data_IF_901855674809
#
_entry.id   IF_901855674809
#
_cell.length_a   1.000
_cell.length_b   1.000
_cell.length_c   1.000
_cell.angle_alpha   90.00
_cell.angle_beta   90.00
_cell.angle_gamma   90.00
#
_symmetry.space_group_name_H-M   'P 1'
#
loop_
_entity.id
_entity.type
_entity.pdbx_description
1 polymer ?
#
# COMPACT_ATOMS: atom_id res chain seq x y z
N UNK A 1 7.55 -37.78 -12.40
CA UNK A 1 6.77 -36.76 -12.82
C UNK A 1 5.99 -35.94 -11.14
N UNK A 2 5.47 -36.54 -10.15
CA UNK A 2 5.11 -36.08 -9.36
C UNK A 2 5.70 -35.41 -8.71
N UNK A 3 7.47 -35.43 -7.98
CA UNK A 3 8.18 -34.61 -7.82
C UNK A 3 8.38 -33.59 -8.82
N UNK A 4 8.25 -33.06 -10.06
CA UNK A 4 7.96 -32.20 -10.56
C UNK A 4 6.96 -31.50 -10.80
N UNK A 5 5.78 -32.28 -11.05
CA UNK A 5 4.32 -31.30 -10.40
C UNK A 5 4.52 -30.56 -9.27
N UNK A 6 4.43 -31.46 -8.21
CA UNK A 6 4.57 -30.78 -6.37
C UNK A 6 6.01 -29.19 -6.32
N UNK A 7 7.21 -29.73 -7.38
CA UNK A 7 8.05 -28.23 -7.68
C UNK A 7 6.95 -27.27 -8.40
N UNK A 8 6.35 -27.57 -9.80
CA UNK A 8 5.91 -26.48 -9.99
C UNK A 8 4.21 -26.07 -9.09
N UNK A 9 3.89 -26.87 -8.81
CA UNK A 9 2.60 -26.20 -7.96
C UNK A 9 3.34 -25.41 -6.72
N UNK A 10 4.51 -25.75 -5.79
CA UNK A 10 5.05 -24.44 -5.25
C UNK A 10 5.60 -23.16 -6.36
N UNK A 11 6.24 -23.51 -6.92
CA UNK A 11 6.52 -22.31 -8.09
C UNK A 11 5.25 -21.56 -8.19
N UNK A 12 3.87 -22.18 -9.04
CA UNK A 12 3.03 -21.23 -8.73
C UNK A 12 2.01 -20.93 -7.86
N UNK A 13 2.03 -21.62 -6.62
CA UNK A 13 2.15 -20.61 -5.28
C UNK A 13 2.49 -19.72 -5.05
N UNK A 14 4.18 -19.86 -4.65
CA UNK A 14 5.00 -18.69 -4.14
C UNK A 14 4.28 -17.37 -5.49
N UNK A 15 4.52 -17.86 -6.87
CA UNK A 15 4.09 -16.45 -7.68
C UNK A 15 2.76 -15.76 -7.38
N UNK A 16 1.34 -16.83 -7.32
CA UNK A 16 0.42 -16.30 -7.16
C UNK A 16 0.13 -15.27 -5.85
N UNK A 17 0.71 -16.44 -4.18
CA UNK A 17 0.81 -15.16 -3.45
C UNK A 17 1.44 -13.82 -3.67
N UNK A 18 2.80 -14.17 -4.54
CA UNK A 18 3.45 -12.83 -4.39
C UNK A 18 2.97 -11.36 -5.19
N UNK A 19 2.02 -12.03 -6.30
CA UNK A 19 1.12 -11.39 -6.97
C UNK A 19 0.51 -10.73 -6.19
N UNK A 20 -0.51 -11.24 -5.24
CA UNK A 20 -1.67 -11.25 -4.42
C UNK A 20 -1.02 -9.94 -3.58
N UNK A 21 -0.04 -9.62 -2.81
CA UNK A 21 0.92 -9.19 -1.96
C UNK A 21 1.29 -7.76 -2.51
N UNK A 22 1.88 -7.94 -3.97
CA UNK A 22 1.54 -6.90 -4.55
C UNK A 22 0.40 -6.00 -4.57
N UNK A 23 -0.58 -6.53 -5.48
CA UNK A 23 -1.97 -5.82 -5.36
C UNK A 23 -2.45 -5.45 -4.05
N UNK A 24 -2.10 -6.22 -2.92
CA UNK A 24 -2.91 -5.19 -1.81
C UNK A 24 -1.62 -4.42 -1.62
N UNK A 25 -0.11 -4.34 -1.67
CA UNK A 25 0.53 -3.05 -1.53
C UNK A 25 0.09 -1.81 -2.20
N UNK A 26 -0.42 -2.14 -3.37
CA UNK A 26 -0.90 -1.15 -4.61
C UNK A 26 -1.74 -0.56 -4.21
N UNK A 27 -2.90 -1.05 -3.75
CA UNK A 27 -4.40 -0.86 -3.35
C UNK A 27 -4.29 -0.05 -2.46
N UNK A 28 -3.20 -0.49 -0.69
CA UNK A 28 -2.59 0.94 0.00
C UNK A 28 -2.31 1.96 -0.51
N UNK A 29 -1.26 2.48 -1.12
CA UNK A 29 -0.80 3.12 -1.82
C UNK A 29 -2.13 3.96 -2.65
N UNK A 30 -3.13 3.34 -3.57
CA UNK A 30 -4.35 4.20 -4.05
C UNK A 30 -5.03 4.69 -2.83
N UNK A 31 -5.30 3.85 -1.45
CA UNK A 31 -6.25 4.56 -0.72
C UNK A 31 -5.53 5.28 0.52
N UNK A 32 -4.33 5.16 0.90
CA UNK A 32 -3.29 6.75 0.96
C UNK A 32 -3.46 8.19 0.18
N UNK A 33 -3.04 7.52 -0.87
CA UNK A 33 -3.34 8.53 -1.93
C UNK A 33 -4.78 9.40 -1.63
N UNK A 34 -6.00 8.48 -1.69
CA UNK A 34 -6.88 9.77 -1.47
C UNK A 34 -7.76 10.12 -0.28
N UNK A 35 -7.12 9.24 0.93
CA UNK A 35 -7.27 9.67 2.12
C UNK A 35 -6.32 11.13 2.26
N UNK A 36 -4.82 11.17 1.59
CA UNK A 36 -3.97 12.47 1.41
C UNK A 36 -4.73 13.77 0.79
N UNK A 37 -5.58 13.70 -0.12
CA UNK A 37 -6.50 14.25 -0.97
C UNK A 37 -7.16 14.98 -0.02
N UNK A 38 -8.48 13.99 0.25
CA UNK A 38 -9.44 14.57 1.41
C UNK A 38 -8.79 15.50 2.78
N UNK A 39 -7.54 14.75 3.37
CA UNK A 39 -6.40 15.72 4.47
C UNK A 39 -6.32 16.80 4.26
N UNK A 40 -5.37 17.15 2.91
CA UNK A 40 -5.14 18.41 2.49
C UNK A 40 -6.09 19.56 2.22
N UNK A 41 -7.09 18.81 1.56
CA UNK A 41 -8.52 19.55 1.12
C UNK A 41 -9.08 19.83 2.24
N UNK A 42 -9.37 19.30 3.27
CA UNK A 42 -10.33 19.61 4.58
C UNK A 42 -9.31 20.77 5.10
N UNK A 43 -7.72 20.39 5.48
CA UNK A 43 -7.13 21.67 6.01
C UNK A 43 -7.07 22.92 5.37
N UNK A 44 -6.87 23.06 3.62
CA UNK A 44 -6.98 24.40 3.22
C UNK A 44 -8.42 24.89 3.72
N UNK A 45 -9.16 24.45 3.58
CA UNK A 45 -10.94 24.64 3.58
C UNK A 45 -11.22 24.97 5.35
N UNK A 46 -10.03 24.41 6.04
CA UNK A 46 -9.93 24.55 7.68
C UNK A 46 -9.32 26.01 7.85
N UNK A 47 -8.12 26.39 7.13
CA UNK A 47 -7.21 27.45 6.99
C UNK A 47 -8.10 28.72 6.52
N UNK A 48 -9.07 28.53 5.36
CA UNK A 48 -9.76 29.57 4.70
C UNK A 48 -10.96 30.15 5.87
N UNK A 49 -11.39 29.31 6.27
CA UNK A 49 -12.71 29.38 7.52
C UNK A 49 -11.79 30.53 8.94
N UNK A 50 -10.96 29.42 9.01
CA UNK A 50 -10.30 30.29 10.49
C UNK A 50 -9.90 31.58 9.84
N UNK A 51 -9.24 32.04 9.15
CA UNK A 51 -8.85 33.11 8.69
C UNK A 51 -9.68 34.27 8.34
N UNK A 52 -10.99 33.99 8.13
CA UNK A 52 -12.47 34.41 8.07
C UNK A 52 -12.94 34.89 9.36
N UNK A 53 -12.59 34.17 10.60
CA UNK A 53 -13.86 33.78 11.70
C UNK A 53 -12.34 34.78 12.47
N UNK A 54 -11.40 34.80 12.25
CA UNK A 54 -10.32 35.02 13.00
C UNK A 54 -9.13 36.33 12.44
N UNK A 55 -10.11 37.02 11.44
CA UNK A 55 -9.34 37.92 10.72
C UNK A 55 -8.69 39.20 11.29
N UNK A 56 -9.28 39.49 13.03
CA UNK A 56 -8.94 40.78 13.60
C UNK A 56 -7.59 40.63 13.95
N UNK A 57 -7.83 39.53 15.06
CA UNK A 57 -6.22 38.60 15.63
C UNK A 57 -5.72 38.51 14.77
N UNK A 58 -5.78 37.56 13.74
CA UNK A 58 -4.67 37.53 12.26
C UNK A 58 -3.53 38.95 11.78
N UNK A 59 -4.60 39.69 11.71
CA UNK A 59 -4.15 40.78 11.43
C UNK A 59 -3.56 41.45 12.56
N UNK A 60 -3.78 41.61 13.67
CA UNK A 60 -3.11 42.01 14.35
C UNK A 60 -1.57 41.16 14.94
N UNK A 61 -1.62 39.93 15.02
CA UNK A 61 -0.06 39.12 14.82
C UNK A 61 1.01 39.47 14.09
N UNK A 62 0.36 40.39 13.14
CA UNK A 62 1.61 40.13 12.12
C UNK A 62 2.28 39.66 11.48
N UNK A 63 1.76 38.88 9.78
CA UNK A 63 2.22 37.99 9.52
C UNK A 63 1.59 36.55 9.69
N UNK A 64 1.24 36.46 10.66
CA UNK A 64 0.12 35.20 10.81
C UNK A 64 -0.88 34.96 9.38
N UNK A 65 -1.57 35.97 8.77
CA UNK A 65 -2.42 35.90 7.91
C UNK A 65 -1.77 35.17 6.55
N UNK A 66 -0.21 36.20 6.54
CA UNK A 66 0.30 35.48 5.44
C UNK A 66 1.28 34.02 5.47
N UNK A 67 0.94 33.48 6.64
CA UNK A 67 1.54 32.23 6.73
C UNK A 67 0.55 31.18 6.24
N UNK A 68 -0.97 31.51 7.19
CA UNK A 68 -1.66 30.88 7.07
C UNK A 68 -2.00 30.41 5.50
N UNK A 69 -1.95 31.42 4.53
CA UNK A 69 -2.39 31.92 3.18
C UNK A 69 -1.33 31.29 2.38
N UNK A 70 0.12 31.00 3.11
CA UNK A 70 1.21 30.01 2.56
C UNK A 70 1.12 28.63 2.62
N UNK A 71 0.72 28.56 3.73
CA UNK A 71 0.24 26.95 4.47
C UNK A 71 -0.88 26.52 3.21
N UNK A 72 -1.97 27.11 3.19
CA UNK A 72 -2.83 26.49 1.80
C UNK A 72 -2.35 26.77 1.02
N UNK A 73 -1.49 27.58 -0.26
CA UNK A 73 -1.13 27.27 -1.06
C UNK A 73 -0.01 26.14 -1.16
N UNK A 74 0.53 25.97 -0.16
CA UNK A 74 1.72 24.37 0.09
C UNK A 74 0.45 23.02 -0.07
N UNK A 75 -0.88 23.66 0.59
CA UNK A 75 -1.22 22.51 1.19
C UNK A 75 -2.29 22.06 -0.70
N UNK A 76 -2.50 23.32 -1.28
CA UNK A 76 -2.84 23.35 -2.83
C UNK A 76 -2.28 22.41 -3.49
N UNK A 77 -0.99 22.85 -3.43
CA UNK A 77 0.56 22.19 -4.46
C UNK A 77 0.89 20.49 -3.88
N UNK A 78 0.93 19.92 -2.88
CA UNK A 78 0.43 19.15 -2.28
C UNK A 78 -0.40 18.20 -3.23
N UNK A 79 -1.60 18.97 -3.09
CA UNK A 79 -3.18 18.27 -3.56
C UNK A 79 -2.71 17.87 -5.31
N UNK A 80 -2.08 18.48 -5.97
CA UNK A 80 -1.63 18.62 -7.05
C UNK A 80 -0.57 17.26 -7.21
N UNK A 81 0.37 17.44 -6.69
CA UNK A 81 1.36 16.46 -7.07
C UNK A 81 0.96 15.32 -6.48
N UNK A 82 0.59 14.53 -5.41
CA UNK A 82 -0.50 13.56 -5.11
C UNK A 82 -1.61 13.10 -6.04
N UNK A 83 -2.52 14.24 -6.85
CA UNK A 83 -3.09 13.52 -7.64
C UNK A 83 -2.21 13.15 -9.07
N UNK A 84 -1.48 14.01 -9.59
CA UNK A 84 -0.47 13.55 -10.61
C UNK A 84 0.26 12.08 -10.20
N UNK A 85 0.78 11.95 -8.93
CA UNK A 85 1.57 10.76 -8.95
C UNK A 85 0.28 9.59 -8.91
N UNK A 86 -0.79 10.10 -8.20
CA UNK A 86 -1.86 8.66 -8.31
C UNK A 86 -2.37 8.68 -9.70
N UNK A 87 -2.53 9.36 -10.61
CA UNK A 87 -3.21 9.05 -12.02
C UNK A 87 -1.80 8.22 -12.74
N UNK A 88 -0.43 8.88 -12.37
CA UNK A 88 0.49 8.21 -13.36
C UNK A 88 0.66 6.90 -13.41
N UNK A 89 1.11 6.42 -11.75
CA UNK A 89 1.28 5.03 -11.23
C UNK A 89 0.14 4.23 -11.45
N UNK A 90 -1.02 4.40 -11.96
CA UNK A 90 -2.06 3.40 -12.17
C UNK A 90 -2.52 2.40 -11.32
N UNK A 91 -2.23 2.77 -9.70
CA UNK A 91 -1.96 1.91 -8.53
C UNK A 91 -3.25 0.89 -8.75
N UNK A 92 -4.35 1.41 -8.71
CA UNK A 92 -5.59 0.43 -8.51
C UNK A 92 -5.90 -0.24 -9.49
N UNK A 93 -5.55 0.46 -10.76
CA UNK A 93 -5.57 -0.81 -12.21
C UNK A 93 -4.80 -1.90 -12.56
N UNK A 94 -3.41 -1.50 -12.13
CA UNK A 94 -2.37 -2.75 -11.53
C UNK A 94 -2.63 -3.38 -10.51
N UNK A 95 -2.92 -3.22 -9.25
CA UNK A 95 -3.50 -4.05 -8.69
C UNK A 95 -4.48 -4.99 -9.18
N UNK A 96 -5.51 -4.31 -9.43
CA UNK A 96 -6.87 -4.99 -10.49
C UNK A 96 -6.25 -6.03 -11.27
N UNK A 97 -5.27 -5.96 -11.81
CA UNK A 97 -4.37 -6.81 -13.24
C UNK A 97 -3.71 -7.91 -12.56
N UNK A 98 -3.02 -7.66 -11.38
CA UNK A 98 -2.15 -8.25 -10.44
C UNK A 98 -3.06 -9.52 -10.23
N UNK A 99 -4.06 -8.89 -9.49
CA UNK A 99 -5.25 -10.28 -8.57
C UNK A 99 -5.77 -10.62 -9.26
N UNK A 100 -6.26 -10.55 -10.45
CA UNK A 100 -7.18 -11.66 -11.40
C UNK A 100 -5.97 -12.00 -12.03
N UNK A 101 -4.82 -12.16 -12.29
CA UNK A 101 -3.34 -12.76 -12.51
C UNK A 101 -3.44 -14.20 -11.48
N UNK A 102 -3.15 -13.43 -10.21
CA UNK A 102 -2.86 -14.19 -9.03
C UNK A 102 -4.43 -15.45 -8.62
N UNK A 103 -5.45 -14.97 -9.32
CA UNK A 103 -6.67 -15.87 -8.93
C UNK A 103 -6.70 -17.07 -10.40
N UNK A 104 -6.19 -16.36 -11.34
CA UNK A 104 -5.84 -17.86 -12.69
C UNK A 104 -4.69 -18.59 -12.20
N UNK A 105 -3.19 -18.29 -11.68
CA UNK A 105 -2.49 -19.13 -11.33
C UNK A 105 -2.95 -19.82 -9.96
N UNK A 106 -3.81 -18.96 -8.46
CA UNK A 106 -4.19 -19.95 -8.34
C UNK A 106 -5.08 -21.17 -8.38
N UNK A 107 -6.23 -21.20 -9.34
CA UNK A 107 -6.88 -22.04 -9.78
C UNK A 107 -5.91 -22.83 -10.49
N UNK A 108 -4.54 -22.45 -11.55
CA UNK A 108 -4.11 -23.42 -12.16
C UNK A 108 -3.52 -24.48 -10.85
N UNK A 109 -2.90 -23.77 -9.42
CA UNK A 109 -2.44 -24.30 -8.39
C UNK A 109 -3.66 -25.43 -7.73
N UNK A 110 -4.38 -25.43 -7.92
CA UNK A 110 -5.74 -26.29 -7.44
C UNK A 110 -5.88 -27.33 -8.68
N UNK A 111 -5.55 -27.54 -9.75
CA UNK A 111 -5.66 -28.34 -10.88
C UNK A 111 -4.58 -29.14 -11.15
N UNK A 112 -3.11 -28.66 -10.51
CA UNK A 112 -2.01 -28.92 -10.19
C UNK A 112 -2.25 -29.94 -9.04
N UNK A 113 -2.53 -30.05 -8.43
CA UNK A 113 -2.90 -30.41 -6.89
C UNK A 113 -3.71 -31.43 -6.84
N UNK A 114 -4.98 -31.62 -8.11
CA UNK A 114 -5.48 -32.45 -8.28
C UNK A 114 -5.30 -33.66 -9.11
N UNK A 115 -4.12 -33.16 -9.82
CA UNK A 115 -3.08 -33.93 -10.76
C UNK A 115 -2.25 -35.17 -10.22
N UNK A 116 -1.12 -34.73 -9.11
CA UNK A 116 -0.70 -34.93 -8.24
C UNK A 116 -1.61 -36.35 -7.49
N UNK A 117 -2.77 -35.99 -6.71
CA UNK A 117 -3.57 -36.69 -6.00
C UNK A 117 -4.31 -38.14 -7.20
N UNK A 118 -4.60 -37.88 -8.06
CA UNK A 118 -4.95 -38.82 -9.44
C UNK A 118 -3.90 -39.92 -9.33
N UNK A 119 -2.25 -39.38 -9.71
CA UNK A 119 -1.02 -39.72 -9.60
C UNK A 119 -0.64 -41.05 -8.53
N UNK A 120 -1.04 -40.14 -7.29
CA UNK A 120 -0.80 -41.59 -5.76
C UNK A 120 -1.98 -42.04 -5.88
N UNK A 121 -3.16 -42.39 -6.22
CA UNK A 121 -4.12 -43.15 -6.66
C UNK A 121 -4.17 -44.57 -7.35
N UNK A 122 -3.96 -43.89 -8.56
CA UNK A 122 -3.65 -45.23 -10.00
C UNK A 122 -2.67 -44.73 -10.46
N UNK A 123 -1.26 -44.11 -9.79
CA UNK A 123 0.41 -45.04 -10.58
C UNK A 123 0.33 -44.57 -11.97
N UNK A 124 -0.24 -43.57 -12.61
CA UNK A 124 -0.11 -43.64 -13.68
C UNK A 124 0.45 -42.19 -14.31
N UNK A 125 1.16 -42.13 -14.75
CA UNK A 125 2.63 -40.99 -15.12
C UNK A 125 2.46 -40.79 -16.82
N UNK A 126 1.51 -39.88 -17.07
CA UNK A 126 1.40 -39.00 -18.05
C UNK A 126 2.31 -37.47 -18.47
N UNK A 127 3.00 -37.28 -18.80
CA UNK A 127 4.41 -35.93 -18.65
C UNK A 127 3.75 -35.27 -19.78
N UNK A 128 2.90 -35.56 -20.97
CA UNK A 128 2.59 -34.79 -21.98
C UNK A 128 1.33 -33.41 -20.71
N UNK A 129 0.56 -34.29 -19.61
CA UNK A 129 -0.29 -33.28 -18.86
C UNK A 129 0.68 -32.32 -17.94
N UNK A 130 1.85 -32.60 -17.64
CA UNK A 130 2.61 -31.87 -17.12
C UNK A 130 3.27 -30.53 -17.87
N UNK A 131 3.95 -31.10 -18.84
CA UNK A 131 3.89 -30.40 -19.82
C UNK A 131 3.45 -28.71 -20.39
N UNK A 132 1.45 -29.46 -20.71
CA UNK A 132 0.50 -28.75 -20.47
C UNK A 132 -0.10 -27.68 -19.54
N UNK A 133 0.56 -28.56 -18.52
CA UNK A 133 0.32 -27.38 -17.09
C UNK A 133 1.67 -26.20 -17.22
N UNK A 134 2.92 -26.82 -17.18
CA UNK A 134 3.50 -25.90 -17.68
C UNK A 134 3.60 -24.81 -18.49
N UNK A 135 2.90 -25.13 -19.71
CA UNK A 135 3.14 -24.13 -20.80
C UNK A 135 1.62 -23.07 -20.19
N UNK A 136 0.45 -23.72 -19.52
CA UNK A 136 -0.29 -22.80 -18.90
C UNK A 136 -0.13 -21.87 -17.68
N UNK A 137 1.21 -21.78 -17.27
CA UNK A 137 1.97 -21.59 -15.86
C UNK A 137 2.28 -20.52 -16.82
N UNK A 138 2.74 -20.02 -17.98
CA UNK A 138 4.11 -19.54 -18.61
C UNK A 138 2.74 -18.61 -19.42
N UNK A 139 1.56 -18.90 -20.32
CA UNK A 139 0.52 -18.48 -20.66
C UNK A 139 0.25 -17.74 -19.54
N UNK A 140 -0.55 -18.17 -18.96
CA UNK A 140 -0.96 -16.97 -17.26
C UNK A 140 0.00 -15.68 -16.79
N UNK A 141 1.44 -16.14 -16.71
CA UNK A 141 2.43 -15.08 -16.32
C UNK A 141 2.77 -14.19 -17.27
N UNK A 142 2.13 -14.33 -18.93
CA UNK A 142 2.66 -13.86 -19.86
C UNK A 142 1.31 -12.48 -20.13
N UNK A 143 0.24 -12.89 -19.60
CA UNK A 143 -1.15 -12.10 -19.59
C UNK A 143 -0.80 -11.04 -18.84
N UNK A 144 0.43 -10.73 -18.25
CA UNK A 144 0.17 -9.31 -17.18
C UNK A 144 1.47 -9.15 -17.31
N UNK A 145 1.51 -7.90 -17.89
CA UNK A 145 2.57 -7.00 -17.95
C UNK A 145 3.41 -6.40 -16.79
N UNK A 146 2.71 -6.62 -15.42
CA UNK A 146 2.71 -6.01 -14.29
C UNK A 146 3.79 -7.16 -13.69
N UNK A 147 4.80 -7.23 -12.70
CA UNK A 147 5.11 -7.99 -12.27
C UNK A 147 5.17 -7.53 -10.47
N UNK A 148 5.36 -8.19 -9.42
CA UNK A 148 5.63 -8.14 -8.01
C UNK A 148 7.03 -8.21 -8.17
N UNK A 149 7.04 -7.44 -6.61
CA UNK A 149 8.65 -6.66 -6.56
C UNK A 149 9.28 -7.60 -5.52
N UNK A 150 10.42 -7.98 -5.72
CA UNK A 150 11.80 -8.67 -4.46
C UNK A 150 10.82 -8.74 -3.29
N UNK A 151 10.61 -7.60 -2.83
CA UNK A 151 9.83 -7.67 -1.29
C UNK A 151 8.02 -8.19 -1.15
N UNK A 152 7.25 -8.15 -2.15
CA UNK A 152 6.30 -8.99 -2.33
C UNK A 152 6.71 -10.31 -1.65
N UNK A 153 7.06 -10.60 -2.54
CA UNK A 153 7.89 -12.31 -2.81
C UNK A 153 8.58 -12.79 -1.31
N UNK A 154 9.31 -11.83 -1.19
CA UNK A 154 10.28 -12.22 0.40
C UNK A 154 8.81 -11.71 1.43
N UNK A 155 8.31 -10.95 1.63
CA UNK A 155 7.15 -11.10 2.51
C UNK A 155 6.63 -12.52 2.28
N UNK A 156 5.87 -12.82 1.32
CA UNK A 156 5.04 -14.43 1.09
C UNK A 156 5.83 -15.16 1.72
N UNK A 157 7.45 -15.59 1.51
CA UNK A 157 8.41 -16.74 1.94
C UNK A 157 8.90 -16.08 3.91
N UNK A 158 8.87 -15.07 4.27
CA UNK A 158 8.81 -14.87 5.93
C UNK A 158 7.41 -14.96 6.33
N UNK A 159 6.62 -15.02 5.74
CA UNK A 159 5.32 -15.45 6.13
C UNK A 159 4.32 -17.00 6.48
N UNK A 160 5.24 -17.53 5.57
CA UNK A 160 5.07 -18.85 5.13
C UNK A 160 6.37 -19.78 5.58
N UNK A 161 7.56 -18.89 6.52
CA UNK A 161 8.50 -19.81 6.93
C UNK A 161 8.74 -21.15 7.57
N UNK A 162 7.75 -21.24 8.25
CA UNK A 162 7.01 -22.61 8.88
C UNK A 162 6.83 -23.91 7.94
N UNK A 163 6.24 -23.54 6.44
CA UNK A 163 5.79 -24.26 5.52
C UNK A 163 6.83 -25.32 5.14
N UNK A 164 7.23 -26.47 5.20
CA UNK A 164 7.65 -27.40 4.63
C UNK A 164 8.63 -27.15 3.68
N UNK A 165 7.99 -26.41 2.78
CA UNK A 165 8.31 -25.89 1.54
C UNK A 165 9.61 -24.75 1.17
N UNK A 166 8.99 -24.08 2.47
CA UNK A 166 10.18 -22.72 2.76
C UNK A 166 10.95 -22.81 4.21
N UNK A 167 10.73 -23.69 5.02
CA UNK A 167 11.58 -24.16 6.23
C UNK A 167 13.12 -24.41 5.66
N UNK A 168 13.69 -25.03 5.07
CA UNK A 168 14.77 -24.66 4.99
C UNK A 168 15.60 -23.28 4.57
N UNK A 169 15.33 -22.31 4.33
CA UNK A 169 15.62 -20.76 5.01
C UNK A 169 15.70 -20.25 5.73
N UNK A 170 15.21 -21.31 7.01
CA UNK A 170 15.57 -21.01 8.33
C UNK A 170 15.49 -19.22 8.83
N UNK A 171 14.61 -18.54 8.51
CA UNK A 171 14.19 -17.33 8.87
C UNK A 171 13.57 -17.54 10.33
N UNK A 172 14.02 -16.50 10.92
CA UNK A 172 13.96 -16.17 12.33
C UNK A 172 12.29 -15.00 12.07
N UNK A 173 12.06 -15.26 13.87
CA UNK A 173 10.64 -14.48 13.92
C UNK A 173 10.74 -12.78 13.76
N UNK A 174 11.85 -12.35 14.28
CA UNK A 174 12.19 -11.18 14.07
C UNK A 174 12.68 -10.35 12.80
N UNK A 175 13.24 -11.73 11.64
CA UNK A 175 13.73 -11.29 10.70
C UNK A 175 12.30 -10.99 9.87
N UNK A 176 11.33 -12.26 9.78
CA UNK A 176 10.42 -11.75 9.46
C UNK A 176 9.19 -10.64 9.75
N UNK A 177 9.12 -10.15 10.86
CA UNK A 177 8.75 -9.27 11.32
C UNK A 177 9.01 -7.64 10.89
N UNK A 178 10.45 -7.73 10.33
CA UNK A 178 11.00 -6.72 10.46
C UNK A 178 10.60 -6.47 8.55
N UNK A 179 10.68 -7.60 7.93
CA UNK A 179 10.18 -7.34 6.91
C UNK A 179 8.53 -7.35 6.60
N UNK A 180 8.34 -7.67 7.16
CA UNK A 180 6.34 -7.41 7.54
C UNK A 180 6.15 -5.90 7.39
N UNK A 181 6.95 -5.35 8.28
CA UNK A 181 6.95 -3.58 8.81
C UNK A 181 7.46 -2.81 7.39
N UNK A 182 8.63 -3.58 7.07
CA UNK A 182 9.22 -2.91 6.00
C UNK A 182 8.37 -3.41 4.61
N UNK A 183 7.61 -3.93 4.39
CA UNK A 183 6.23 -4.39 3.13
C UNK A 183 5.36 -2.85 3.69
N UNK A 184 4.90 -3.23 4.53
CA UNK A 184 3.73 -2.31 4.86
C UNK A 184 4.08 -0.99 4.93
N UNK A 185 5.43 -0.36 5.38
CA UNK A 185 5.82 0.64 5.06
C UNK A 185 6.03 1.37 4.36
N UNK A 186 6.51 0.52 2.79
CA UNK A 186 6.72 0.56 1.43
C UNK A 186 5.79 1.32 0.92
N UNK A 187 4.75 1.23 0.98
CA UNK A 187 3.29 1.62 0.10
C UNK A 187 3.15 2.98 1.16
N UNK A 188 3.65 3.74 1.94
CA UNK A 188 2.73 4.68 3.03
C UNK A 188 3.61 5.52 3.39
N UNK A 189 5.18 5.41 3.25
CA UNK A 189 5.86 6.06 4.18
C UNK A 189 6.22 7.71 3.71
N UNK A 190 6.24 7.58 2.31
CA UNK A 190 6.12 9.05 2.10
C UNK A 190 4.27 10.11 1.87
N UNK A 191 3.73 9.54 2.30
CA UNK A 191 2.23 9.76 2.86
C UNK A 191 2.52 10.65 3.60
N UNK A 192 3.11 9.15 5.23
CA UNK A 192 3.08 9.66 6.45
C UNK A 192 4.09 10.70 6.43
N UNK A 193 5.14 11.16 5.70
CA UNK A 193 6.26 12.36 5.48
C UNK A 193 5.18 13.74 5.40
N UNK A 194 4.43 13.57 4.39
CA UNK A 194 3.60 14.75 4.11
C UNK A 194 2.70 15.50 4.92
N UNK A 195 2.12 14.36 6.10
CA UNK A 195 1.18 14.52 6.73
C UNK A 195 1.79 15.25 8.54
N UNK A 196 3.25 14.55 8.84
CA UNK A 196 3.81 14.71 9.42
C UNK A 196 4.36 16.44 9.45
N UNK A 197 4.87 16.57 8.15
CA UNK A 197 5.18 18.11 7.96
C UNK A 197 4.41 18.94 7.84
N UNK A 198 2.77 18.79 7.30
CA UNK A 198 1.74 19.42 7.27
C UNK A 198 0.96 19.70 8.34
N UNK A 199 1.39 18.75 9.89
CA UNK A 199 0.68 18.81 10.97
C UNK A 199 1.72 19.60 11.69
N UNK A 200 3.06 19.36 11.69
CA UNK A 200 4.38 20.15 12.14
C UNK A 200 4.16 21.62 12.02
N UNK A 201 3.68 22.08 10.36
CA UNK A 201 3.00 23.30 10.01
C UNK A 201 2.03 24.17 10.46
N UNK A 202 0.78 23.27 11.13
CA UNK A 202 -0.39 24.02 11.65
C UNK A 202 -0.33 24.63 13.23
N UNK A 203 0.83 24.11 13.86
CA UNK A 203 1.01 24.23 15.32
C UNK A 203 1.34 25.81 15.41
N UNK A 204 1.85 26.80 14.67
CA UNK A 204 1.75 28.05 14.69
C UNK A 204 0.29 28.45 14.85
N UNK A 205 -0.49 28.23 14.23
CA UNK A 205 -2.10 28.73 13.74
C UNK A 205 -2.69 28.35 14.66
N UNK A 206 -2.73 26.87 15.03
CA UNK A 206 -3.73 26.35 16.52
C UNK A 206 -2.84 27.12 17.81
N UNK A 207 -1.81 27.37 17.59
CA UNK A 207 -1.36 27.80 19.12
C UNK A 207 -1.90 29.43 19.00
N UNK A 208 -1.71 30.14 17.83
CA UNK A 208 -2.30 31.00 18.13
C UNK A 208 -3.92 31.49 18.66
N UNK A 209 -4.50 30.70 17.62
CA UNK A 209 -6.23 30.38 18.02
C UNK A 209 -6.12 30.20 19.39
N UNK A 210 -5.51 29.01 20.25
CA UNK A 210 -5.47 28.46 21.51
C UNK A 210 -5.49 29.94 22.65
N UNK A 211 -4.46 30.76 22.10
CA UNK A 211 -4.14 32.11 22.77
C UNK A 211 -5.46 32.76 23.01
N UNK A 212 -5.72 33.31 21.20
CA UNK A 212 -7.39 34.09 21.42
C UNK A 212 -8.47 33.01 22.24
N UNK A 213 -8.84 32.56 21.96
CA UNK A 213 -9.70 31.69 22.24
C UNK A 213 -9.68 31.64 24.11
N UNK A 214 -8.16 32.25 24.50
CA UNK A 214 -8.24 32.01 25.98
C UNK A 214 -8.39 33.28 26.83
N UNK A 215 -8.05 34.64 25.93
CA UNK A 215 -8.70 35.90 26.45
C UNK A 215 -9.82 36.20 26.38
N UNK A 216 -10.72 35.37 25.29
CA UNK A 216 -12.52 35.51 25.29
C UNK A 216 -13.02 34.82 26.42
N UNK A 217 -12.68 33.54 26.85
CA UNK A 217 -12.85 32.82 27.82
C UNK A 217 -12.67 32.84 29.82
N UNK A 218 -11.79 34.33 29.70
CA UNK A 218 -10.97 34.70 31.08
C UNK A 218 -11.84 36.31 31.47
N UNK A 219 -13.17 36.57 31.63
CA UNK A 219 -13.96 37.31 31.57
C UNK A 219 -12.74 38.33 32.96
N UNK A 220 -12.29 39.46 32.18
CA UNK A 220 -11.80 40.33 32.95
C UNK A 220 -12.49 40.48 34.08
N UNK A 221 -11.88 40.40 35.56
CA UNK A 221 -12.54 40.63 36.84
C UNK A 221 -11.43 41.64 37.03
N UNK A 222 -12.63 42.86 36.55
CA UNK A 222 -11.61 44.60 36.97
C UNK A 222 -12.88 45.10 37.92
#
# INVERSE_FOLDING_TARGET
MKNYLASLRTDIWRTSSARYNAARRLKRKELFSTISLALFSVQTIALAVIQKIYAKEFNATGGLDDYATSLSILAGILIIAISLMGWGSRNGSNADALYKNAEELNALQRSVNLEINKIEADSVEDWKVAEDMLATYEQIQSRCDINHSPLDDLYFITSHRKSPEFAYKKIQGYEARWVSFVWFLSSIWYYLIFWVISAAAMIPVLSAISLVARTICTPGFG
#
